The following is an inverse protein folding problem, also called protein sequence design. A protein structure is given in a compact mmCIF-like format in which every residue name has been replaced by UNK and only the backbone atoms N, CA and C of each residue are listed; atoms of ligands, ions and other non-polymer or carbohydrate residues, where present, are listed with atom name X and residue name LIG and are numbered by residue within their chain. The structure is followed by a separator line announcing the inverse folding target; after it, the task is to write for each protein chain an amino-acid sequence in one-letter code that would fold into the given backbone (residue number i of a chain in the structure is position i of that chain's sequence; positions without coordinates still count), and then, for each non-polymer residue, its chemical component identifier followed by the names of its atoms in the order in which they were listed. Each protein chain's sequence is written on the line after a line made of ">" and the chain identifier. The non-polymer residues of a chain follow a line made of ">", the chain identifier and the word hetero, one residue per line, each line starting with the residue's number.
data_IF_735822861321
#
_entry.id   IF_735822861321
#
_cell.length_a   1.000
_cell.length_b   1.000
_cell.length_c   1.000
_cell.angle_alpha   90.00
_cell.angle_beta   90.00
_cell.angle_gamma   90.00
#
_symmetry.space_group_name_H-M   'P 1'
#
loop_
_entity.id
_entity.type
_entity.pdbx_description
1 polymer ?
#
# COMPACT_ATOMS: atom_id res chain seq x y z
N UNK A 1 -18.00 -13.47 8.16
CA UNK A 1 -17.63 -12.12 7.26
C UNK A 1 -16.22 -11.79 7.34
N UNK A 2 -15.53 -12.19 6.44
CA UNK A 2 -13.75 -11.49 5.94
C UNK A 2 -14.26 -10.31 6.08
N UNK A 3 -12.86 -9.96 6.81
CA UNK A 3 -12.43 -8.57 6.94
C UNK A 3 -11.25 -8.15 5.81
N UNK A 4 -11.62 -8.94 4.71
CA UNK A 4 -10.65 -8.83 3.75
C UNK A 4 -10.11 -7.92 2.94
N UNK A 5 -11.68 -7.06 2.63
CA UNK A 5 -11.85 -6.14 1.77
C UNK A 5 -11.84 -4.64 1.98
N UNK A 6 -11.90 -4.13 3.55
CA UNK A 6 -12.33 -2.84 3.93
C UNK A 6 -11.69 -2.03 4.64
N UNK A 7 -10.25 -2.75 4.87
CA UNK A 7 -9.06 -1.74 5.67
C UNK A 7 -7.73 -2.31 4.92
N UNK A 8 -7.52 -1.24 3.72
CA UNK A 8 -6.02 -1.79 3.11
C UNK A 8 -5.71 -0.52 3.71
N UNK A 9 -5.44 0.69 4.00
CA UNK A 9 -4.70 1.63 4.58
C UNK A 9 -4.62 1.23 6.57
N UNK A 10 -3.08 1.33 6.32
CA UNK A 10 -2.65 1.74 7.86
C UNK A 10 -3.89 1.77 8.85
N UNK A 11 -4.09 3.59 8.60
CA UNK A 11 -4.90 3.89 9.66
C UNK A 11 -6.54 2.80 9.87
N UNK A 12 -7.19 2.61 9.15
CA UNK A 12 -8.17 1.17 9.39
C UNK A 12 -7.66 0.13 9.77
N UNK A 13 -6.69 -0.06 9.43
CA UNK A 13 -6.02 -1.07 10.11
C UNK A 13 -5.92 -0.97 11.73
N UNK A 14 -5.58 -0.02 12.14
CA UNK A 14 -5.14 0.30 13.63
C UNK A 14 -6.74 0.24 14.38
N UNK A 15 -7.44 1.00 13.44
CA UNK A 15 -8.58 1.41 13.96
C UNK A 15 -9.67 0.47 14.28
N UNK A 16 -9.29 -0.48 13.81
CA UNK A 16 -9.75 -1.99 13.71
C UNK A 16 -9.14 -2.92 14.80
N UNK A 17 -7.76 -3.01 14.31
CA UNK A 17 -7.02 -3.47 15.86
C UNK A 17 -7.47 -2.99 17.18
N UNK A 18 -7.29 -1.62 17.27
CA UNK A 18 -7.78 -0.81 18.59
C UNK A 18 -9.08 -1.40 19.04
N UNK A 19 -10.15 -1.38 17.85
CA UNK A 19 -11.45 -1.59 18.12
C UNK A 19 -11.33 -3.15 19.07
N UNK A 20 -10.80 -3.99 17.96
CA UNK A 20 -10.93 -5.34 18.77
C UNK A 20 -10.52 -6.01 19.64
N UNK A 21 -9.10 -5.24 20.16
CA UNK A 21 -8.14 -5.66 21.64
C UNK A 21 -8.89 -4.76 22.23
N UNK A 22 -9.81 -3.64 22.32
CA UNK A 22 -10.22 -2.90 23.29
C UNK A 22 -8.97 -1.82 23.78
N UNK A 23 -7.99 -1.59 23.06
CA UNK A 23 -6.67 -0.63 23.24
C UNK A 23 -7.08 0.62 22.69
N UNK A 24 -6.13 1.61 23.13
CA UNK A 24 -6.38 2.80 22.43
C UNK A 24 -5.60 2.94 20.85
N UNK A 25 -6.14 3.48 20.36
CA UNK A 25 -5.62 3.74 19.06
C UNK A 25 -3.98 4.25 19.01
N UNK A 26 -3.70 4.85 20.15
CA UNK A 26 -2.33 5.62 20.69
C UNK A 26 -1.36 4.83 21.36
N UNK A 27 -1.66 3.49 21.47
CA UNK A 27 -0.94 3.08 22.10
C UNK A 27 -0.50 2.21 20.47
N UNK A 28 -0.89 1.80 19.31
CA UNK A 28 -0.42 1.47 18.26
C UNK A 28 0.29 2.78 17.55
N UNK A 29 -0.14 3.81 17.70
CA UNK A 29 0.36 5.12 17.12
C UNK A 29 1.61 5.28 17.54
N UNK A 30 1.96 4.83 18.73
CA UNK A 30 3.12 5.11 19.80
C UNK A 30 4.18 4.26 19.29
N UNK A 31 4.29 2.84 18.67
CA UNK A 31 5.05 1.89 17.88
C UNK A 31 4.91 2.09 16.76
N UNK A 32 4.12 2.93 16.00
CA UNK A 32 4.47 3.28 14.36
C UNK A 32 5.27 4.50 14.62
N UNK A 33 5.09 5.49 15.58
CA UNK A 33 5.84 6.78 15.80
C UNK A 33 7.61 6.33 16.21
N UNK A 34 7.61 5.13 16.59
CA UNK A 34 8.69 4.46 16.45
C UNK A 34 9.70 3.71 15.85
N UNK A 35 8.84 3.89 14.34
CA UNK A 35 9.87 3.56 13.51
C UNK A 35 9.66 1.74 13.20
N UNK A 36 9.04 1.21 14.19
CA UNK A 36 9.00 -0.24 13.85
C UNK A 36 10.51 -0.92 14.62
N UNK A 37 11.23 -0.61 14.58
CA UNK A 37 12.46 -1.18 15.25
C UNK A 37 12.36 -2.40 15.88
N UNK A 38 12.90 -3.94 15.43
CA UNK A 38 12.82 -5.22 15.85
C UNK A 38 11.42 -5.83 15.45
N UNK A 39 10.29 -5.13 14.58
CA UNK A 39 9.42 -5.20 13.84
C UNK A 39 9.27 -5.43 12.37
N UNK A 40 9.53 -3.93 11.78
CA UNK A 40 9.70 -4.01 10.43
C UNK A 40 11.17 -4.58 9.40
N UNK A 41 10.92 -5.35 8.38
CA UNK A 41 12.21 -5.17 7.88
C UNK A 41 12.89 -4.07 7.73
N UNK A 42 14.44 -4.09 7.29
CA UNK A 42 15.23 -2.66 6.67
C UNK A 42 14.42 -2.11 5.45
N UNK A 43 14.09 -2.72 5.08
CA UNK A 43 13.80 -2.33 3.15
C UNK A 43 12.45 -1.60 3.77
N UNK A 44 11.35 -1.60 4.89
CA UNK A 44 10.11 -0.85 5.05
C UNK A 44 10.55 0.78 5.74
N UNK A 45 11.93 0.64 5.84
CA UNK A 45 12.77 2.03 6.52
C UNK A 45 11.61 3.18 7.26
N UNK A 46 11.13 1.79 8.19
CA UNK A 46 10.75 2.14 9.47
C UNK A 46 8.90 2.67 9.06
N UNK A 47 8.65 2.68 7.96
CA UNK A 47 6.80 2.83 7.76
C UNK A 47 5.96 1.41 7.56
N UNK A 48 4.80 1.41 8.33
CA UNK A 48 4.29 0.46 8.13
C UNK A 48 2.99 -0.19 6.90
N UNK A 49 2.83 1.10 6.78
CA UNK A 49 2.17 1.63 5.22
C UNK A 49 2.49 -0.25 4.48
N UNK A 50 1.30 -0.66 3.91
CA UNK A 50 2.31 -2.34 3.10
C UNK A 50 2.13 -3.46 3.51
N UNK A 51 2.90 -3.26 5.04
CA UNK A 51 3.26 -4.00 5.96
C UNK A 51 3.01 -4.49 6.82
N UNK A 52 1.10 -4.39 6.75
CA UNK A 52 -0.01 -4.87 7.70
C UNK A 52 -0.66 -6.30 6.98
N UNK A 53 -0.05 -7.57 7.07
CA UNK A 53 -0.84 -8.46 6.43
C UNK A 53 -2.28 -8.69 6.88
N UNK A 54 -3.16 -8.86 5.91
CA UNK A 54 -4.91 -8.78 6.44
C UNK A 54 -5.20 -10.14 6.48
N UNK A 55 -6.00 -10.71 7.80
CA UNK A 55 -6.57 -11.97 8.36
C UNK A 55 -6.95 -11.59 9.63
N UNK A 56 -7.12 -13.09 10.39
CA UNK A 56 -7.99 -13.05 11.44
C UNK A 56 -6.67 -13.16 12.19
N UNK A 57 -6.05 -12.50 13.51
CA UNK A 57 -5.16 -12.45 14.21
C UNK A 57 -6.05 -12.12 15.99
N UNK A 58 -5.55 -13.23 16.98
CA UNK A 58 -5.37 -13.37 18.62
C UNK A 58 -5.19 -11.97 18.65
N UNK A 59 -6.40 -10.88 19.54
CA UNK A 59 -5.66 -9.67 20.00
C UNK A 59 -5.64 -9.72 21.40
N UNK A 60 -6.48 -10.79 21.78
CA UNK A 60 -6.72 -11.20 23.68
C UNK A 60 -5.58 -11.21 24.45
N UNK A 61 -4.68 -10.31 24.99
CA UNK A 61 -4.04 -10.27 26.13
C UNK A 61 -2.52 -10.15 25.82
N UNK A 62 -2.62 -9.46 24.39
CA UNK A 62 -1.48 -8.79 23.72
C UNK A 62 -1.33 -7.60 23.70
N UNK A 63 0.21 -6.75 23.67
CA UNK A 63 0.44 -5.17 23.32
C UNK A 63 0.30 -5.09 22.01
N UNK A 64 0.15 -3.70 21.76
CA UNK A 64 -0.48 -3.16 20.72
C UNK A 64 0.82 -3.90 19.54
N UNK A 65 2.39 -3.80 20.09
CA UNK A 65 3.58 -3.78 19.56
C UNK A 65 3.84 -5.36 19.42
N UNK A 66 2.48 -6.29 20.20
CA UNK A 66 2.56 -7.88 19.54
C UNK A 66 2.03 -7.91 18.53
N UNK A 67 0.60 -7.18 18.29
CA UNK A 67 -0.32 -7.06 17.47
C UNK A 67 0.53 -6.79 16.11
N UNK A 68 0.83 -5.45 16.11
CA UNK A 68 1.79 -5.33 14.61
C UNK A 68 2.97 -6.25 14.10
N UNK A 69 3.86 -6.44 15.56
CA UNK A 69 4.95 -7.81 14.87
C UNK A 69 4.28 -9.19 14.25
N UNK A 70 2.85 -9.54 14.82
CA UNK A 70 2.44 -10.73 14.41
C UNK A 70 1.58 -10.52 12.98
N UNK A 71 1.08 -8.98 12.16
CA UNK A 71 0.95 -8.66 11.12
C UNK A 71 1.77 -8.56 9.94
N UNK A 72 3.43 -7.95 10.95
CA UNK A 72 4.18 -8.11 9.77
C UNK A 72 4.79 -8.76 9.47
N UNK A 73 4.77 -10.27 10.53
CA UNK A 73 5.38 -11.34 10.57
C UNK A 73 4.77 -12.12 9.25
N UNK A 74 3.56 -11.87 9.49
CA UNK A 74 2.28 -12.54 8.84
C UNK A 74 2.60 -12.33 7.01
N UNK A 75 2.85 -10.76 6.87
CA UNK A 75 3.21 -10.17 5.73
C UNK A 75 4.72 -10.62 5.26
N UNK A 76 5.52 -11.16 6.04
CA UNK A 76 6.92 -11.54 5.13
C UNK A 76 6.71 -12.47 4.75
N UNK A 77 6.26 -13.33 5.74
CA UNK A 77 6.34 -14.93 5.48
C UNK A 77 5.18 -14.84 4.09
N UNK A 78 4.41 -14.18 3.79
CA UNK A 78 3.42 -14.23 2.70
C UNK A 78 4.34 -13.72 1.42
N UNK A 79 5.20 -12.76 1.35
CA UNK A 79 5.88 -12.74 0.14
C UNK A 79 6.92 -13.58 0.11
N UNK A 80 7.64 -13.98 0.91
CA UNK A 80 8.13 -14.91 0.93
C UNK A 80 7.40 -16.48 0.17
N UNK A 81 6.58 -16.76 0.14
CA UNK A 81 5.56 -17.77 0.04
C UNK A 81 5.27 -17.31 -1.68
N UNK A 82 4.88 -16.31 -1.39
CA UNK A 82 4.81 -15.83 -2.93
C UNK A 82 5.66 -15.31 -4.10
N UNK A 83 7.01 -15.74 -3.72
CA UNK A 83 8.55 -15.32 -3.82
C UNK A 83 8.80 -14.59 -4.32
N UNK A 84 8.64 -12.78 -3.81
CA UNK A 84 8.95 -11.84 -3.65
C UNK A 84 10.30 -11.97 -2.78
N UNK A 85 11.34 -10.61 -4.35
CA UNK A 85 12.54 -10.91 -3.76
C UNK A 85 12.89 -9.80 -2.70
N UNK A 86 13.99 -10.08 -1.53
CA UNK A 86 14.39 -9.37 -0.74
C UNK A 86 14.87 -8.15 -1.00
N UNK A 87 14.54 -7.18 0.21
CA UNK A 87 15.53 -5.63 0.47
C UNK A 87 14.03 -4.85 -0.78
N UNK A 88 15.05 -3.83 -1.60
CA UNK A 88 14.26 -2.45 -2.06
C UNK A 88 13.58 -2.82 -3.54
N UNK A 89 13.78 -4.35 -3.90
CA UNK A 89 13.01 -5.25 -5.09
C UNK A 89 11.38 -4.87 -3.93
N UNK A 90 11.48 -5.75 -2.96
CA UNK A 90 10.13 -6.08 -2.21
C UNK A 90 9.12 -4.53 -2.15
N UNK A 91 10.08 -3.84 -1.56
CA UNK A 91 9.53 -2.85 -1.29
C UNK A 91 8.66 -1.08 -2.51
N UNK A 92 9.72 -1.91 -3.64
CA UNK A 92 9.11 -1.42 -5.09
C UNK A 92 7.97 -2.52 -5.49
N UNK A 93 7.74 -3.32 -5.50
CA UNK A 93 6.96 -4.30 -5.59
C UNK A 93 5.61 -3.93 -5.23
N UNK A 94 5.78 -3.83 -3.50
CA UNK A 94 4.36 -3.71 -2.79
C UNK A 94 3.61 -2.32 -3.03
N UNK A 95 4.99 -1.10 -3.46
CA UNK A 95 4.10 -0.06 -3.80
C UNK A 95 3.69 -0.10 -5.19
N UNK A 96 3.76 -0.79 -6.15
CA UNK A 96 3.36 -0.60 -7.48
C UNK A 96 2.14 -1.77 -7.29
N UNK A 97 1.89 -2.79 -6.37
CA UNK A 97 0.88 -3.45 -6.25
C UNK A 97 -0.31 -2.35 -5.56
N UNK A 98 0.19 -2.13 -4.51
CA UNK A 98 -0.84 -1.38 -3.85
C UNK A 98 -1.52 0.08 -4.81
N UNK A 99 -0.77 0.80 -5.38
CA UNK A 99 -1.61 1.57 -6.46
C UNK A 99 -2.17 1.07 -7.66
N UNK A 100 -1.63 -0.14 -8.05
CA UNK A 100 -2.16 -0.89 -9.19
C UNK A 100 -3.63 -1.63 -8.59
N UNK A 101 -3.84 -2.19 -7.55
CA UNK A 101 -5.02 -2.47 -6.62
C UNK A 101 -5.77 -0.98 -6.00
N UNK A 102 -5.40 -0.17 -6.02
CA UNK A 102 -6.18 0.81 -5.78
C UNK A 102 -6.79 1.55 -7.17
N UNK A 103 -6.01 1.72 -7.94
CA UNK A 103 -6.71 2.30 -9.74
C UNK A 103 -7.58 1.31 -10.31
N UNK A 104 -7.22 -0.20 -10.52
CA UNK A 104 -8.40 -0.75 -10.66
C UNK A 104 -9.71 -1.19 -10.37
N UNK A 105 -10.60 -1.68 -11.03
CA UNK A 105 -12.00 -1.85 -10.57
C UNK A 105 -11.82 -3.64 -10.59
N UNK A 106 -11.42 -3.99 -11.40
CA UNK A 106 -11.23 -5.69 -11.74
C UNK A 106 -9.90 -6.31 -11.09
N UNK A 107 -9.34 -7.30 -10.05
CA UNK A 107 -8.27 -7.83 -10.29
C UNK A 107 -7.64 -8.19 -11.70
N UNK A 108 -8.33 -8.70 -12.33
CA UNK A 108 -7.60 -8.85 -14.14
C UNK A 108 -6.80 -7.76 -14.57
N UNK A 109 -7.43 -6.57 -14.35
CA UNK A 109 -6.29 -5.47 -14.60
C UNK A 109 -5.18 -4.87 -14.07
N UNK A 110 -5.09 -5.39 -12.49
CA UNK A 110 -3.82 -5.33 -11.86
C UNK A 110 -2.83 -5.33 -12.77
N UNK A 111 -2.58 -6.37 -13.22
CA UNK A 111 -1.34 -5.94 -14.38
C UNK A 111 -0.91 -5.47 -15.06
N UNK A 112 -2.30 -5.41 -16.21
CA UNK A 112 -2.05 -4.12 -16.75
C UNK A 112 -1.74 -2.43 -16.20
N UNK A 113 -2.67 -2.37 -15.26
CA UNK A 113 -1.95 -0.55 -14.63
C UNK A 113 -0.47 -0.94 -14.11
N UNK A 114 0.06 -2.14 -13.46
CA UNK A 114 1.30 -2.17 -13.17
C UNK A 114 2.34 -2.09 -13.89
N UNK A 115 1.99 -2.80 -15.36
CA UNK A 115 2.60 -2.45 -16.75
C UNK A 115 2.74 -0.81 -17.02
N UNK A 116 1.79 -0.02 -17.11
CA UNK A 116 2.08 1.47 -17.53
C UNK A 116 2.92 1.80 -16.36
N UNK A 117 2.04 1.36 -14.90
CA UNK A 117 3.53 2.14 -14.22
C UNK A 117 4.79 2.29 -14.52
N UNK A 118 5.30 1.15 -14.54
CA UNK A 118 6.42 0.24 -15.14
C UNK A 118 7.13 1.05 -16.32
N UNK A 119 6.40 1.74 -17.53
CA UNK A 119 6.18 2.39 -18.82
C UNK A 119 6.61 3.71 -18.57
N UNK A 120 5.84 4.21 -17.51
CA UNK A 120 5.64 5.54 -17.37
C UNK A 120 7.19 5.97 -16.60
N UNK A 121 7.40 4.92 -15.88
CA UNK A 121 8.49 4.86 -15.07
C UNK A 121 10.19 5.40 -15.87
N UNK A 122 10.18 3.80 -16.81
CA UNK A 122 10.88 3.66 -17.71
C UNK A 122 10.95 5.02 -18.61
N UNK A 123 10.09 5.99 -19.15
CA UNK A 123 10.11 6.94 -20.45
C UNK A 123 10.14 8.31 -19.04
N UNK A 124 10.61 8.41 -17.63
CA UNK A 124 10.78 9.75 -17.12
C UNK A 124 9.06 10.55 -17.17
N UNK A 125 8.27 9.81 -16.84
CA UNK A 125 7.23 10.47 -16.75
C UNK A 125 6.10 10.11 -15.57
N UNK A 126 5.46 11.28 -15.25
CA UNK A 126 4.49 11.07 -13.90
C UNK A 126 3.86 10.26 -13.82
N UNK A 127 3.51 9.31 -13.00
CA UNK A 127 2.40 8.13 -12.69
C UNK A 127 1.27 8.41 -13.02
N UNK A 128 0.79 9.92 -12.39
CA UNK A 128 -0.49 10.50 -12.95
C UNK A 128 -1.16 10.35 -11.90
N UNK A 129 -1.32 9.51 -10.85
CA UNK A 129 -2.38 8.78 -10.26
C UNK A 129 -3.16 9.48 -8.77
N UNK A 130 -4.20 9.34 -9.31
CA UNK A 130 -5.10 10.43 -7.67
C UNK A 130 -5.03 9.48 -6.51
N UNK A 131 -5.21 8.77 -6.29
CA UNK A 131 -4.91 7.56 -5.36
C UNK A 131 -3.73 7.69 -4.46
N UNK A 132 -2.87 8.09 -5.28
CA UNK A 132 -1.64 8.40 -4.14
C UNK A 132 -1.75 9.84 -3.97
N UNK A 133 -2.13 11.18 -4.67
CA UNK A 133 -2.35 12.23 -4.22
C UNK A 133 -3.15 12.32 -3.03
N UNK A 134 -4.29 11.13 -3.22
CA UNK A 134 -5.56 11.14 -1.97
C UNK A 134 -5.23 10.47 -1.01
N UNK A 135 -3.59 10.14 -0.99
CA UNK A 135 -3.48 9.44 -0.01
C UNK A 135 -2.60 10.01 1.36
N UNK A 136 -1.64 11.04 0.25
CA UNK A 136 -0.72 11.99 1.30
C UNK A 136 -2.23 12.82 1.69
N UNK A 137 -3.12 13.28 1.18
CA UNK A 137 -4.15 14.13 2.16
C UNK A 137 -5.03 13.36 2.88
N UNK A 138 -4.56 12.23 3.15
CA UNK A 138 -5.54 11.27 3.87
C UNK A 138 -7.14 11.29 3.68
N UNK A 139 -7.47 11.33 2.17
CA UNK A 139 -8.97 11.63 1.93
C UNK A 139 -8.68 10.41 0.79
N UNK A 140 -10.09 10.48 -0.16
CA UNK A 140 -10.41 9.73 -1.18
C UNK A 140 -10.28 10.53 -2.80
N UNK A 141 -10.00 9.51 -4.08
CA UNK A 141 -9.92 10.23 -4.98
C UNK A 141 -10.57 11.34 -5.90
N UNK A 142 -12.14 10.91 -5.06
CA UNK A 142 -13.31 11.45 -5.02
C UNK A 142 -13.34 12.94 -4.45
N UNK A 143 -12.56 13.18 -3.69
CA UNK A 143 -13.00 14.56 -2.87
C UNK A 143 -11.46 15.25 -3.30
N UNK A 144 -10.62 14.95 -3.53
CA UNK A 144 -9.74 15.66 -4.68
C UNK A 144 -9.89 17.38 -4.82
N UNK A 145 -9.63 18.43 -4.68
CA UNK A 145 -9.79 19.54 -5.37
C UNK A 145 -8.83 19.61 -6.58
N UNK A 146 -8.83 20.63 -7.24
CA UNK A 146 -7.75 21.15 -8.31
C UNK A 146 -6.39 21.16 -7.74
N UNK A 147 -6.59 22.45 -6.89
CA UNK A 147 -5.21 22.67 -5.86
C UNK A 147 -4.67 21.86 -5.02
N UNK A 148 -4.77 20.99 -4.46
CA UNK A 148 -4.74 19.50 -4.29
C UNK A 148 -3.75 18.48 -5.10
N UNK A 149 -4.41 18.72 -7.03
CA UNK A 149 -3.74 17.71 -7.69
C UNK A 149 -2.88 18.53 -8.05
N UNK A 150 -2.36 20.36 -7.62
CA UNK A 150 -1.33 20.68 -8.42
C UNK A 150 -0.61 20.72 -7.11
N UNK A 151 -0.36 20.07 -6.09
CA UNK A 151 0.53 20.73 -5.04
C UNK A 151 1.80 19.30 -4.85
N UNK A 152 2.92 20.28 -5.47
CA UNK A 152 3.98 19.16 -5.48
C UNK A 152 4.51 19.09 -4.57
N UNK A 153 4.27 19.88 -2.79
CA UNK A 153 4.68 19.84 -1.72
C UNK A 153 4.14 18.43 -0.86
N UNK A 154 3.21 17.74 -1.54
CA UNK A 154 2.92 16.47 -1.35
C UNK A 154 3.63 15.43 -1.53
N UNK A 155 4.65 14.59 -0.89
CA UNK A 155 5.33 13.94 -2.07
C UNK A 155 4.58 12.59 -2.31
N UNK A 156 3.18 12.42 -2.07
CA UNK A 156 2.23 11.40 -2.84
C UNK A 156 2.28 11.80 -4.20
N UNK A 157 2.01 12.79 -4.14
CA UNK A 157 1.80 13.82 -5.69
C UNK A 157 2.33 13.23 -6.48
N UNK A 158 1.73 12.10 -7.43
CA UNK A 158 2.45 11.70 -8.45
C UNK A 158 2.07 12.36 -10.09
N UNK A 159 1.57 13.00 -9.90
CA UNK A 159 0.42 14.03 -11.06
C UNK A 159 2.08 15.32 -10.90
N UNK A 160 2.74 15.43 -10.39
CA UNK A 160 3.57 16.69 -9.95
C UNK A 160 4.95 15.94 -9.63
N UNK A 161 5.16 15.34 -8.96
CA UNK A 161 6.46 14.43 -8.70
C UNK A 161 7.07 13.20 -8.78
N UNK A 162 7.91 12.92 -10.03
CA UNK A 162 7.80 11.39 -10.76
C UNK A 162 8.38 10.77 -9.72
N UNK A 163 8.22 9.37 -10.24
CA UNK A 163 8.97 8.22 -9.65
C UNK A 163 7.73 7.32 -8.98
N UNK A 164 8.02 6.83 -8.22
CA UNK A 164 7.02 5.93 -7.27
C UNK A 164 6.68 6.68 -5.56
N UNK A 165 5.59 6.71 -5.12
CA UNK A 165 5.26 7.74 -3.77
C UNK A 165 6.35 7.10 -2.99
N UNK A 166 6.46 7.67 -1.81
CA UNK A 166 7.45 7.11 -1.01
C UNK A 166 7.29 5.75 -0.02
N UNK A 167 5.96 5.61 0.16
CA UNK A 167 5.77 3.96 0.58
C UNK A 167 4.94 3.54 -0.15
N UNK A 168 3.74 1.91 -0.14
CA UNK A 168 2.83 1.84 -0.66
C UNK A 168 1.79 2.55 -0.28
N UNK A 169 0.96 2.61 -1.08
CA UNK A 169 -0.67 3.59 -0.16
C UNK A 169 -1.80 2.72 0.59
N UNK A 170 -1.54 0.87 0.45
CA UNK A 170 -2.73 0.66 0.98
C UNK A 170 -1.49 -0.58 1.30
N UNK A 171 -1.84 -1.96 2.33
CA UNK A 171 -1.75 -2.96 2.49
C UNK A 171 -2.27 -3.94 1.62
N UNK A 172 -1.42 -4.13 0.19
CA UNK A 172 -1.92 -4.79 -1.07
C UNK A 172 -2.30 -6.11 -0.90
N UNK A 173 -3.11 -7.32 -2.10
CA UNK A 173 -3.74 -8.53 -1.80
C UNK A 173 -2.57 -9.43 -2.51
N UNK A 174 -2.91 -10.34 -2.41
CA UNK A 174 -2.19 -11.75 -3.24
C UNK A 174 -2.13 -10.93 -4.51
N UNK A 175 -3.33 -11.23 -5.53
CA UNK A 175 -3.77 -10.99 -6.56
C UNK A 175 -2.58 -9.60 -7.28
N UNK A 176 -2.75 -8.71 -6.37
CA UNK A 176 -2.06 -7.64 -6.84
C UNK A 176 -0.48 -7.49 -6.25
N UNK A 177 -0.15 -8.32 -5.48
CA UNK A 177 1.56 -8.07 -5.44
C UNK A 177 1.66 -9.20 -6.75
N UNK A 178 1.22 -10.43 -7.03
CA UNK A 178 1.80 -11.56 -7.88
C UNK A 178 1.53 -10.45 -9.30
N UNK A 179 0.17 -9.26 -9.35
CA UNK A 179 0.32 -8.96 -10.68
C UNK A 179 1.88 -8.07 -10.97
N UNK A 180 2.02 -7.07 -9.72
CA UNK A 180 3.02 -6.21 -9.99
C UNK A 180 4.31 -7.22 -9.93
N UNK A 181 4.44 -8.00 -9.54
CA UNK A 181 5.88 -9.03 -9.86
C UNK A 181 6.04 -9.02 -11.24
N UNK A 182 4.64 -9.90 -11.83
CA UNK A 182 4.74 -10.33 -13.56
C UNK A 182 3.70 -9.46 -14.44
N UNK A 183 3.64 -8.32 -14.55
CA UNK A 183 3.31 -7.66 -15.43
C UNK A 183 2.74 -8.23 -16.59
N UNK A 184 1.98 -7.77 -17.43
CA UNK A 184 2.15 -8.64 -18.91
C UNK A 184 3.10 -7.87 -19.62
N UNK A 185 3.09 -8.13 -20.94
CA UNK A 185 4.15 -7.60 -22.07
C UNK A 185 3.35 -6.06 -22.45
N UNK A 186 3.10 -5.03 -22.74
CA UNK A 186 2.82 -3.86 -23.70
C UNK A 186 3.19 -2.72 -23.16
N UNK A 187 3.36 -1.76 -24.01
CA UNK A 187 3.47 -0.45 -24.38
C UNK A 187 2.93 0.82 -23.86
N UNK A 188 2.08 0.21 -23.07
CA UNK A 188 0.88 1.23 -22.50
C UNK A 188 1.26 2.11 -21.84
N UNK A 189 0.90 3.54 -22.25
CA UNK A 189 1.34 4.62 -21.25
C UNK A 189 -0.65 5.21 -20.31
N UNK A 190 -1.28 4.48 -20.89
CA UNK A 190 -2.47 5.47 -19.79
C UNK A 190 -3.56 3.67 -20.14
N UNK A 191 -4.95 4.11 -19.32
CA UNK A 191 -6.07 3.16 -19.05
C UNK A 191 -7.09 4.44 -18.79
N UNK A 192 -8.02 3.62 -18.98
CA UNK A 192 -9.37 3.93 -18.63
C UNK A 192 -9.68 2.88 -17.93
N UNK A 193 -10.72 3.49 -16.77
CA UNK A 193 -11.40 2.66 -16.34
C UNK A 193 -13.13 2.59 -17.08
N UNK A 194 -13.24 1.25 -17.28
CA UNK A 194 -14.74 1.33 -18.04
C UNK A 194 -16.54 1.04 -17.17
N UNK A 195 -16.03 0.73 -16.26
CA UNK A 195 -17.02 0.27 -15.42
C UNK A 195 -17.68 1.66 -14.95
N UNK A 196 -19.00 1.81 -15.63
CA UNK A 196 -20.13 2.54 -15.62
C UNK A 196 -20.96 1.71 -14.49
#
# INVERSE_FOLDING_TARGET
>A
RGLGDVYKRQSDVIANAAKMSGKDVSEFQAVIDGGGAGILPDEAGGKFEGWLEPGSYSVQDKSAKDILKEMVTARVNKLDTLGVPDGSERERIMNIASIAESEACNPDDYGKVARVILNRIDQDMPLGMDSTVAYGFNTTGSKLTDEQLEDGSNPYNTRVNKGLPPTPISNPGDSAIQAAMNPPEGKWLYFVTTNL
#
